data_IF_889287510273
#
_entry.id   IF_889287510273
#
_cell.length_a   1.000
_cell.length_b   1.000
_cell.length_c   1.000
_cell.angle_alpha   90.00
_cell.angle_beta   90.00
_cell.angle_gamma   90.00
#
_symmetry.space_group_name_H-M   'P 1'
#
loop_
_entity.id
_entity.type
_entity.pdbx_description
1 polymer ?
#
# COMPACT_ATOMS: atom_id res chain seq x y z
N UNK A 1 15.33 2.60 10.80
CA UNK A 1 14.90 2.13 9.88
C UNK A 1 13.62 1.08 10.55
N UNK A 2 13.06 0.27 9.83
CA UNK A 2 11.83 -0.39 10.15
C UNK A 2 12.04 -1.60 11.07
N UNK A 3 11.26 -2.18 11.15
CA UNK A 3 11.49 -3.76 11.73
C UNK A 3 11.89 -4.63 11.49
N UNK A 4 12.86 -5.69 11.44
CA UNK A 4 12.51 -7.06 10.65
C UNK A 4 11.50 -7.58 10.96
N UNK A 5 11.48 -8.61 9.71
CA UNK A 5 10.45 -9.72 9.46
C UNK A 5 11.09 -10.72 8.99
N UNK A 6 9.69 -11.62 9.00
CA UNK A 6 10.14 -12.93 8.45
C UNK A 6 9.27 -13.03 7.45
N UNK A 7 9.50 -13.57 5.59
CA UNK A 7 8.94 -14.04 4.98
C UNK A 7 9.11 -15.34 5.27
N UNK A 8 7.50 -16.00 4.86
CA UNK A 8 7.58 -17.66 4.88
C UNK A 8 7.78 -17.76 3.44
N UNK A 9 8.61 -18.84 3.31
CA UNK A 9 8.72 -18.85 1.63
C UNK A 9 8.37 -20.45 1.64
N UNK A 10 8.24 -21.29 0.43
CA UNK A 10 8.01 -22.67 0.05
C UNK A 10 8.73 -23.86 0.73
N UNK A 11 10.57 -22.96 0.34
CA UNK A 11 11.55 -23.60 0.92
C UNK A 11 12.40 -23.41 1.79
N UNK A 12 11.41 -22.65 2.73
CA UNK A 12 11.88 -22.17 4.27
C UNK A 12 11.62 -20.60 4.84
N UNK A 13 12.03 -20.25 5.55
CA UNK A 13 11.84 -18.58 6.10
C UNK A 13 13.25 -17.53 5.73
N UNK A 14 12.92 -16.87 5.41
CA UNK A 14 13.71 -15.69 5.02
C UNK A 14 13.83 -14.29 5.77
N UNK A 15 14.66 -14.50 6.96
CA UNK A 15 14.64 -13.10 7.80
C UNK A 15 14.87 -11.98 6.76
N UNK A 16 14.54 -10.81 7.05
CA UNK A 16 14.61 -9.76 6.27
C UNK A 16 14.38 -8.38 7.25
N UNK A 17 15.64 -7.55 7.69
CA UNK A 17 16.26 -6.90 7.84
C UNK A 17 16.52 -5.48 7.30
N UNK A 18 15.81 -4.64 7.21
CA UNK A 18 15.23 -3.14 6.54
C UNK A 18 16.43 -2.49 7.03
N UNK A 19 17.72 -1.74 5.79
CA UNK A 19 18.96 -1.50 6.03
C UNK A 19 18.92 -0.18 5.28
N UNK A 20 19.55 0.79 5.42
CA UNK A 20 19.56 1.74 4.20
C UNK A 20 21.34 1.89 3.91
N UNK A 21 21.30 2.63 3.00
CA UNK A 21 23.01 2.70 2.24
C UNK A 21 23.72 3.62 2.11
N UNK A 22 24.17 4.23 2.22
CA UNK A 22 24.86 5.34 2.44
C UNK A 22 26.95 5.11 2.12
N UNK A 23 27.49 6.39 1.25
CA UNK A 23 28.83 6.23 0.43
C UNK A 23 29.67 6.04 2.20
N UNK A 24 31.02 6.64 2.31
CA UNK A 24 31.65 6.95 3.20
C UNK A 24 31.50 8.37 3.27
N UNK A 25 31.48 8.81 2.13
CA UNK A 25 31.27 10.70 2.11
C UNK A 25 30.01 10.90 2.47
N UNK A 26 28.94 10.16 2.70
CA UNK A 26 27.64 10.47 2.97
C UNK A 26 26.77 10.54 2.10
N UNK A 27 26.75 10.41 0.86
CA UNK A 27 25.76 10.10 -0.57
C UNK A 27 25.16 9.19 -0.43
N UNK A 28 23.58 9.53 -0.35
CA UNK A 28 22.82 8.08 -0.27
C UNK A 28 23.02 7.01 -1.61
N UNK A 29 22.88 5.98 -1.19
CA UNK A 29 22.98 4.79 -2.48
C UNK A 29 21.98 4.35 -2.46
N UNK A 30 20.63 4.35 -1.77
CA UNK A 30 19.45 4.22 -1.96
C UNK A 30 18.19 5.08 -2.06
N UNK A 31 16.97 4.76 -2.03
CA UNK A 31 15.94 5.49 -1.92
C UNK A 31 15.52 5.43 -0.84
N UNK A 32 16.08 4.96 0.04
CA UNK A 32 15.40 5.09 2.15
C UNK A 32 16.03 6.33 2.89
N UNK A 33 17.63 6.14 1.94
CA UNK A 33 18.57 7.49 2.96
C UNK A 33 17.97 8.90 2.47
N UNK A 34 17.41 9.15 1.49
CA UNK A 34 16.25 10.39 1.17
C UNK A 34 14.91 10.75 2.09
N UNK A 35 14.36 9.07 2.04
CA UNK A 35 12.93 9.80 2.89
C UNK A 35 13.57 9.63 3.99
N UNK A 36 14.13 9.03 5.08
CA UNK A 36 14.65 9.37 6.25
C UNK A 36 15.15 11.06 6.70
N UNK A 37 16.15 11.66 5.60
CA UNK A 37 16.38 12.67 5.53
C UNK A 37 15.43 13.51 5.80
N UNK A 38 14.70 13.51 4.75
CA UNK A 38 13.25 14.41 4.85
C UNK A 38 12.78 14.58 5.67
N UNK A 39 12.53 13.30 6.09
CA UNK A 39 11.69 13.44 7.93
C UNK A 39 12.80 13.77 8.79
N UNK A 40 13.69 13.78 9.01
CA UNK A 40 14.36 14.73 9.44
C UNK A 40 14.33 16.07 10.06
N UNK A 41 14.58 16.48 8.76
CA UNK A 41 14.65 18.00 7.96
C UNK A 41 13.27 18.57 8.19
N UNK A 42 12.38 17.98 7.95
CA UNK A 42 10.52 18.32 8.41
C UNK A 42 10.53 18.45 9.52
N UNK A 43 10.39 17.52 10.38
CA UNK A 43 11.12 17.75 12.05
C UNK A 43 11.63 19.03 12.24
N UNK A 44 12.38 18.96 11.98
CA UNK A 44 13.15 20.18 12.71
C UNK A 44 12.70 21.39 12.26
N UNK A 45 11.92 21.95 11.34
CA UNK A 45 11.01 22.77 10.56
C UNK A 45 9.40 22.78 11.50
N UNK A 46 9.24 21.78 11.99
CA UNK A 46 8.05 21.60 12.66
C UNK A 46 8.04 22.15 14.14
N UNK A 47 9.36 21.55 14.64
CA UNK A 47 9.53 22.10 15.95
C UNK A 47 9.99 23.45 16.03
N UNK A 48 10.56 24.38 15.04
CA UNK A 48 10.74 25.52 14.72
C UNK A 48 9.31 26.47 14.75
N UNK A 49 8.08 26.04 13.82
CA UNK A 49 7.08 26.25 13.98
C UNK A 49 5.83 26.14 15.44
N UNK A 50 6.16 25.43 16.17
CA UNK A 50 5.90 24.80 17.59
C UNK A 50 6.18 26.05 18.32
N UNK A 51 7.71 26.22 18.13
CA UNK A 51 8.26 27.24 19.51
C UNK A 51 7.61 28.71 18.96
N UNK A 52 7.25 29.22 17.93
CA UNK A 52 6.78 30.23 17.31
C UNK A 52 5.37 30.58 18.03
N UNK A 53 4.52 28.88 18.14
CA UNK A 53 3.23 29.08 19.13
C UNK A 53 3.18 28.81 20.36
N UNK A 54 4.30 28.83 21.26
CA UNK A 54 4.58 29.25 22.71
C UNK A 54 4.90 27.30 23.24
N UNK A 55 4.99 26.15 22.13
CA UNK A 55 5.10 25.16 22.54
C UNK A 55 6.57 24.41 22.92
N UNK A 56 7.45 24.82 23.94
CA UNK A 56 8.52 23.82 24.28
C UNK A 56 9.08 23.14 24.55
N UNK A 57 7.76 22.80 25.25
CA UNK A 57 8.06 20.84 25.56
C UNK A 57 7.29 19.67 25.02
N UNK A 58 8.11 19.04 24.04
CA UNK A 58 7.58 18.27 23.23
C UNK A 58 8.76 17.26 23.07
N UNK A 59 8.79 16.26 22.29
CA UNK A 59 9.60 14.91 21.98
C UNK A 59 9.59 15.11 20.16
N UNK A 60 10.75 14.26 19.66
CA UNK A 60 10.88 14.92 18.67
C UNK A 60 9.66 14.70 17.85
N UNK A 61 9.38 15.65 16.93
CA UNK A 61 8.42 15.82 15.38
C UNK A 61 8.50 15.05 14.70
N UNK A 62 8.34 13.90 14.45
CA UNK A 62 7.83 13.36 13.32
C UNK A 62 6.62 13.09 12.09
N UNK A 63 6.72 13.01 10.92
CA UNK A 63 5.76 12.43 9.62
C UNK A 63 4.88 11.22 10.22
N UNK A 64 3.60 11.10 9.76
CA UNK A 64 2.82 9.65 9.73
C UNK A 64 2.85 10.16 8.20
N UNK A 65 2.09 8.25 8.01
CA UNK A 65 1.76 8.78 6.82
C UNK A 65 0.81 7.34 7.30
N UNK A 66 -0.41 7.13 5.70
CA UNK A 66 -1.35 6.10 5.74
C UNK A 66 -1.85 6.10 4.54
N UNK A 67 -0.93 5.21 4.28
CA UNK A 67 -1.07 5.25 2.26
C UNK A 67 -2.28 4.16 2.11
N UNK A 68 -3.65 3.95 1.38
CA UNK A 68 -4.87 3.67 0.42
C UNK A 68 -4.40 3.28 -0.40
N UNK A 69 -3.88 1.88 -0.56
CA UNK A 69 -3.72 0.94 -1.40
C UNK A 69 -5.44 0.58 -2.25
N UNK A 70 -5.73 1.48 -3.90
CA UNK A 70 -6.78 0.86 -4.45
C UNK A 70 -6.08 -0.01 -5.33
N UNK A 71 -6.30 -1.22 -6.25
CA UNK A 71 -6.12 -2.30 -6.63
C UNK A 71 -7.58 -3.21 -7.37
N UNK A 72 -7.12 -3.58 -8.50
CA UNK A 72 -7.94 -4.82 -9.20
C UNK A 72 -7.65 -6.07 -9.11
N UNK A 73 -8.58 -6.92 -9.19
CA UNK A 73 -8.63 -8.38 -8.66
C UNK A 73 -9.69 -8.78 -9.92
N UNK A 74 -8.68 -9.88 -10.68
CA UNK A 74 -9.42 -10.39 -12.20
C UNK A 74 -8.92 -12.07 -11.89
N UNK A 75 -9.63 -12.82 -12.36
CA UNK A 75 -9.88 -13.98 -12.94
C UNK A 75 -8.54 -14.75 -13.11
N UNK A 76 -7.53 -15.47 -12.76
CA UNK A 76 -7.13 -16.45 -13.16
C UNK A 76 -6.63 -17.00 -14.24
N UNK A 77 -7.61 -17.41 -14.10
CA UNK A 77 -7.66 -18.30 -15.61
C UNK A 77 -7.95 -16.96 -16.79
N UNK A 78 -9.15 -16.07 -16.56
CA UNK A 78 -9.16 -14.78 -17.80
C UNK A 78 -7.71 -14.18 -17.62
N UNK A 79 -6.78 -13.83 -16.83
CA UNK A 79 -5.72 -12.89 -17.26
C UNK A 79 -4.85 -13.94 -18.17
N UNK A 80 -4.74 -15.13 -18.00
CA UNK A 80 -3.65 -16.22 -18.19
C UNK A 80 -3.95 -16.29 -19.64
N UNK A 81 -4.99 -15.92 -20.37
CA UNK A 81 -5.81 -16.03 -21.14
C UNK A 81 -5.41 -14.21 -22.40
N UNK A 82 -4.77 -13.11 -21.37
CA UNK A 82 -4.85 -11.46 -22.26
C UNK A 82 -3.17 -11.81 -22.05
N UNK A 83 -2.20 -11.60 -22.96
CA UNK A 83 -1.09 -11.08 -23.01
C UNK A 83 -0.63 -9.77 -22.64
N UNK A 84 -2.19 -8.78 -23.07
CA UNK A 84 -1.55 -7.61 -23.00
C UNK A 84 -1.73 -7.24 -21.07
N UNK A 85 -2.54 -8.29 -20.40
CA UNK A 85 -2.48 -7.94 -19.00
C UNK A 85 -1.16 -9.13 -18.47
N UNK A 86 -0.48 -9.69 -18.68
CA UNK A 86 0.31 -10.47 -18.37
C UNK A 86 1.74 -9.67 -18.62
N UNK A 87 1.76 -9.14 -20.14
CA UNK A 87 3.05 -8.39 -20.58
C UNK A 87 2.83 -6.86 -19.68
N UNK A 88 1.70 -6.11 -19.70
CA UNK A 88 1.83 -4.46 -18.82
C UNK A 88 0.68 -4.21 -18.33
N UNK A 89 0.13 -5.40 -17.20
CA UNK A 89 -0.49 -4.86 -15.93
C UNK A 89 -1.68 -4.26 -16.32
N UNK A 90 -2.39 -4.13 -17.86
CA UNK A 90 -3.26 -3.28 -18.09
C UNK A 90 -3.38 -3.73 -19.27
N UNK A 91 -4.87 -3.77 -20.03
CA UNK A 91 -5.47 -3.88 -21.21
C UNK A 91 -5.30 -3.39 -22.13
N UNK A 92 -4.83 -3.33 -22.77
CA UNK A 92 -4.35 -2.21 -24.62
C UNK A 92 -5.57 -2.73 -25.72
N UNK A 93 -6.53 -3.86 -25.35
CA UNK A 93 -7.77 -3.70 -26.78
C UNK A 93 -8.87 -4.85 -25.87
N UNK A 94 -10.02 -5.09 -26.64
CA UNK A 94 -10.67 -5.15 -25.86
C UNK A 94 -12.22 -4.58 -26.11
N UNK A 95 -13.54 -5.37 -25.81
CA UNK A 95 -14.52 -4.76 -25.38
C UNK A 95 -14.26 -4.14 -24.17
N UNK A 96 -15.62 -3.12 -23.88
CA UNK A 96 -15.82 -2.77 -22.27
C UNK A 96 -16.56 -3.93 -21.68
N UNK A 97 -16.76 -3.61 -20.54
CA UNK A 97 -17.05 -4.82 -19.55
C UNK A 97 -18.96 -4.16 -19.90
N UNK A 98 -19.44 -5.32 -19.56
CA UNK A 98 -21.01 -5.04 -20.18
C UNK A 98 -21.50 -4.40 -18.97
N UNK A 99 -20.97 -4.07 -17.56
CA UNK A 99 -21.10 -3.38 -16.76
C UNK A 99 -20.12 -2.38 -16.54
N UNK A 100 -20.95 -0.72 -16.20
CA UNK A 100 -20.12 0.32 -15.42
C UNK A 100 -19.42 0.36 -14.23
N UNK A 101 -19.84 2.06 -14.55
CA UNK A 101 -19.87 2.42 -12.52
C UNK A 101 -21.55 2.95 -12.71
N UNK A 102 -22.22 2.79 -13.04
CA UNK A 102 -23.46 3.38 -13.06
C UNK A 102 -24.30 3.15 -11.93
N UNK A 103 -24.46 4.55 -11.10
CA UNK A 103 -24.97 4.38 -9.87
C UNK A 103 -23.97 4.05 -8.58
N UNK A 104 -23.07 4.27 -9.05
CA UNK A 104 -21.87 3.69 -8.00
C UNK A 104 -22.29 2.47 -7.19
N UNK A 105 -22.91 1.48 -7.98
CA UNK A 105 -23.37 0.33 -7.56
C UNK A 105 -22.69 -0.77 -6.69
N UNK A 106 -21.11 -0.75 -7.55
CA UNK A 106 -20.17 -1.51 -7.22
C UNK A 106 -19.81 -1.11 -5.30
N UNK A 107 -19.55 0.33 -5.44
CA UNK A 107 -18.80 0.70 -3.91
C UNK A 107 -20.17 0.60 -2.97
N UNK A 108 -20.88 0.88 -3.38
CA UNK A 108 -22.00 0.68 -2.31
C UNK A 108 -22.88 -0.88 -2.00
N UNK A 109 -22.17 -1.71 -3.09
CA UNK A 109 -22.74 -3.21 -3.01
C UNK A 109 -21.47 -3.98 -1.84
N UNK A 110 -22.07 -5.32 -1.42
CA UNK A 110 -21.59 -6.20 -0.85
C UNK A 110 -20.48 -6.70 -1.10
N UNK A 111 -19.13 -7.31 -0.66
CA UNK A 111 -18.13 -7.25 -0.96
C UNK A 111 -18.16 -8.72 -1.09
N UNK A 112 -18.01 -9.85 -2.81
CA UNK A 112 -18.32 -11.03 -2.74
C UNK A 112 -17.30 -11.83 -2.24
N UNK A 113 -17.92 -13.12 -1.93
CA UNK A 113 -17.94 -14.09 -1.01
C UNK A 113 -16.01 -14.07 -0.88
N UNK A 114 -15.76 -14.70 -2.30
CA UNK A 114 -14.33 -14.98 -3.15
C UNK A 114 -13.49 -14.02 -2.66
N UNK A 115 -14.34 -12.89 -3.04
CA UNK A 115 -13.25 -11.53 -2.53
C UNK A 115 -13.21 -11.08 -0.99
N UNK A 116 -13.99 -11.69 -0.27
CA UNK A 116 -14.05 -11.47 1.18
C UNK A 116 -13.13 -12.55 1.58
N UNK A 117 -13.02 -13.62 0.94
CA UNK A 117 -11.99 -14.66 2.03
C UNK A 117 -10.70 -14.30 1.04
N UNK A 118 -10.35 -13.61 0.13
CA UNK A 118 -9.31 -13.16 -0.14
C UNK A 118 -8.46 -12.01 0.78
N UNK A 119 -9.85 -11.14 1.17
CA UNK A 119 -8.60 -9.70 1.63
C UNK A 119 -8.80 -10.38 3.00
N UNK A 120 -9.54 -11.29 4.31
CA UNK A 120 -8.95 -11.92 4.95
C UNK A 120 -7.72 -12.93 5.37
N UNK A 121 -7.61 -13.88 4.26
CA UNK A 121 -6.35 -13.95 4.01
C UNK A 121 -5.30 -13.72 4.02
N UNK A 122 -5.45 -12.32 3.30
CA UNK A 122 -4.17 -11.42 3.12
C UNK A 122 -4.40 -10.52 4.58
N UNK A 123 -5.30 -10.07 5.23
CA UNK A 123 -5.49 -9.32 6.43
C UNK A 123 -4.77 -10.41 7.25
N UNK A 124 -4.57 -11.28 7.44
CA UNK A 124 -3.63 -12.43 8.27
C UNK A 124 -2.42 -12.48 7.89
N UNK A 125 -1.86 -12.54 6.56
CA UNK A 125 -0.95 -12.30 6.25
C UNK A 125 0.09 -11.07 6.58
N UNK A 126 -0.56 -9.86 6.03
CA UNK A 126 -0.19 -8.67 6.86
C UNK A 126 0.25 -8.64 8.37
N UNK A 127 -0.86 -9.47 9.27
CA UNK A 127 -0.24 -8.92 10.54
C UNK A 127 0.37 -10.04 11.09
N UNK A 128 0.88 -10.99 10.64
CA UNK A 128 2.13 -11.73 10.85
C UNK A 128 3.58 -10.55 10.35
N UNK A 129 3.75 -10.04 9.33
CA UNK A 129 4.26 -9.16 9.10
C UNK A 129 4.39 -8.15 10.04
N UNK A 130 3.68 -7.59 10.57
CA UNK A 130 3.31 -6.73 11.92
C UNK A 130 2.47 -5.26 10.75
N UNK A 131 2.05 -5.46 9.83
CA UNK A 131 1.32 -4.40 8.69
C UNK A 131 0.13 -4.52 9.17
N UNK A 132 -0.72 -3.56 10.00
CA UNK A 132 -1.90 -3.16 10.79
C UNK A 132 -3.00 -2.79 9.76
N UNK A 133 -3.70 -3.90 8.99
CA UNK A 133 -4.65 -3.18 8.57
C UNK A 133 -5.89 -2.75 9.35
N UNK A 134 -6.34 -2.07 8.56
CA UNK A 134 -7.64 -1.38 9.46
C UNK A 134 -9.22 -1.42 8.51
N UNK A 135 -9.07 -0.58 7.27
CA UNK A 135 -10.59 -1.22 6.50
C UNK A 135 -10.08 -2.00 5.05
N UNK A 136 -11.35 -2.39 4.33
CA UNK A 136 -10.82 -3.13 3.02
C UNK A 136 -12.43 -3.15 2.06
N UNK A 137 -12.37 -2.41 1.65
CA UNK A 137 -13.90 -2.31 0.86
C UNK A 137 -13.72 -2.27 -0.90
N UNK A 138 -15.19 -2.19 -1.37
CA UNK A 138 -14.93 -2.45 -2.79
C UNK A 138 -14.80 -0.63 -3.08
N UNK A 139 -14.30 -0.83 -4.11
CA UNK A 139 -13.89 1.02 -4.66
C UNK A 139 -14.82 1.21 -6.01
N UNK A 140 -14.80 2.12 -6.43
CA UNK A 140 -15.59 2.75 -7.71
C UNK A 140 -15.85 1.91 -9.06
N UNK A 141 -14.76 1.67 -9.66
CA UNK A 141 -14.67 0.54 -10.62
C UNK A 141 -15.22 -0.77 -10.40
N UNK A 142 -15.84 -1.76 -11.38
CA UNK A 142 -15.95 -3.04 -11.09
C UNK A 142 -15.14 -3.62 -11.31
N UNK A 143 -14.61 -4.97 -10.31
CA UNK A 143 -13.69 -5.61 -9.58
C UNK A 143 -12.72 -4.64 -8.73
N UNK A 144 -12.38 -3.46 -8.70
CA UNK A 144 -11.90 -2.54 -7.68
C UNK A 144 -12.13 -2.77 -6.42
N UNK A 145 -10.79 -2.79 -5.99
CA UNK A 145 -10.73 -2.83 -4.36
C UNK A 145 -10.03 -1.83 -3.84
N UNK A 146 -10.15 -1.46 -2.46
CA UNK A 146 -8.95 -0.75 -1.56
C UNK A 146 -8.72 -1.38 0.09
N UNK A 147 -7.64 -1.14 0.04
CA UNK A 147 -6.65 -1.36 1.72
C UNK A 147 -6.34 -0.13 2.07
N UNK A 148 -7.16 0.08 3.17
CA UNK A 148 -6.38 1.50 4.17
C UNK A 148 -5.77 0.57 5.65
N UNK A 149 -3.98 0.92 5.22
CA UNK A 149 -3.55 0.25 6.72
C UNK A 149 -3.63 1.44 7.48
N UNK A 150 -3.72 1.30 9.21
CA UNK A 150 -3.45 1.78 10.14
C UNK A 150 -2.21 3.09 9.96
N UNK A 151 -2.16 4.23 10.15
CA UNK A 151 -0.86 5.00 9.64
C UNK A 151 0.00 5.25 10.74
N UNK A 152 1.19 5.06 10.39
CA UNK A 152 2.40 4.92 10.91
C UNK A 152 3.62 5.90 10.56
N UNK A 153 4.75 5.56 11.09
CA UNK A 153 5.95 6.63 11.09
C UNK A 153 5.68 6.85 9.23
N UNK A 154 6.44 7.38 8.50
CA UNK A 154 6.03 7.81 7.21
C UNK A 154 7.45 6.37 6.75
N UNK A 155 8.49 6.26 7.35
CA UNK A 155 9.04 5.26 6.64
C UNK A 155 8.85 3.53 6.49
N UNK A 156 7.88 3.56 8.21
CA UNK A 156 7.62 2.48 8.17
C UNK A 156 6.03 2.14 7.09
N UNK A 157 5.72 2.89 6.90
CA UNK A 157 4.33 2.98 6.40
C UNK A 157 4.89 2.62 4.70
N UNK A 158 6.17 3.17 4.17
CA UNK A 158 6.93 2.96 2.97
C UNK A 158 7.13 1.72 3.00
N UNK A 159 7.77 1.46 4.03
CA UNK A 159 8.16 -0.41 3.50
C UNK A 159 6.92 -1.19 3.92
N UNK A 160 6.16 -0.99 4.44
CA UNK A 160 5.06 -2.18 4.98
C UNK A 160 4.34 -1.71 3.45
N UNK A 161 4.11 -1.20 2.89
CA UNK A 161 3.54 -0.59 1.46
C UNK A 161 4.00 -1.45 0.10
N UNK A 162 5.24 -1.96 -0.03
CA UNK A 162 6.21 -2.71 -0.59
C UNK A 162 5.62 -4.25 -0.20
N UNK A 163 5.60 -3.98 0.90
CA UNK A 163 5.66 -5.40 1.26
C UNK A 163 3.77 -6.05 0.93
N UNK A 164 2.90 -5.05 1.70
CA UNK A 164 1.86 -5.19 1.57
C UNK A 164 1.26 -5.72 -0.43
N UNK A 165 2.19 -4.61 -1.14
CA UNK A 165 1.87 -5.21 -3.19
C UNK A 165 2.19 -6.88 -3.26
N UNK A 166 3.29 -7.07 -2.43
CA UNK A 166 4.13 -8.42 -2.58
C UNK A 166 3.15 -9.63 -2.38
N UNK A 167 2.60 -9.38 -0.71
CA UNK A 167 1.68 -10.06 -0.15
C UNK A 167 0.09 -10.33 -0.82
N UNK A 168 -0.77 -9.28 -1.34
CA UNK A 168 -1.56 -9.04 -2.40
C UNK A 168 -1.70 -10.03 -3.45
N UNK A 169 -0.58 -10.11 -4.12
CA UNK A 169 -0.36 -10.75 -5.30
C UNK A 169 -0.05 -12.39 -5.02
N UNK A 170 0.32 -12.74 -4.02
CA UNK A 170 0.72 -14.16 -3.75
C UNK A 170 -0.12 -14.80 -2.79
N UNK A 171 -1.53 -13.78 -2.14
CA UNK A 171 -2.43 -14.42 -1.69
C UNK A 171 -3.86 -14.52 -2.91
N UNK A 172 -4.01 -13.29 -3.76
CA UNK A 172 -4.69 -13.49 -4.87
C UNK A 172 -4.52 -14.48 -5.56
N UNK A 173 -3.07 -15.54 -6.00
CA UNK A 173 -2.73 -16.56 -6.63
C UNK A 173 -3.72 -17.52 -6.12
N UNK A 174 -2.68 -17.78 -4.69
CA UNK A 174 -3.69 -18.81 -4.04
C UNK A 174 -5.69 -19.14 -4.07
N UNK A 175 -6.28 -17.91 -4.28
CA UNK A 175 -7.73 -18.02 -4.64
C UNK A 175 -8.04 -17.77 -5.81
N UNK A 176 -6.94 -18.36 -6.70
CA UNK A 176 -7.41 -18.34 -8.41
C UNK A 176 -7.34 -17.00 -9.20
N UNK A 177 -6.68 -15.89 -8.44
CA UNK A 177 -7.14 -14.53 -9.09
C UNK A 177 -5.51 -13.93 -9.42
N UNK A 178 -5.59 -12.73 -10.05
CA UNK A 178 -4.34 -11.56 -9.90
C UNK A 178 -4.31 -10.28 -9.31
N UNK A 179 -4.09 -10.07 -8.58
CA UNK A 179 -4.17 -8.47 -8.60
C UNK A 179 -3.70 -7.79 -9.15
N UNK A 180 -4.16 -6.46 -9.66
CA UNK A 180 -3.73 -5.44 -10.50
C UNK A 180 -3.22 -4.30 -10.05
N UNK A 181 -2.28 -3.94 -9.62
CA UNK A 181 -1.95 -2.09 -9.02
C UNK A 181 -1.02 -1.19 -10.40
N UNK A 182 -1.56 -1.58 -11.21
CA UNK A 182 -1.71 -0.51 -12.62
C UNK A 182 -2.30 0.46 -12.78
N UNK A 183 -1.86 1.47 -12.41
CA UNK A 183 -2.33 2.78 -12.30
C UNK A 183 -3.86 3.20 -13.05
N UNK A 184 -4.10 2.29 -14.46
CA UNK A 184 -4.94 2.54 -15.46
C UNK A 184 -5.05 0.76 -16.08
N UNK A 185 -5.65 -0.05 -15.47
CA UNK A 185 -5.70 -1.36 -16.06
C UNK A 185 -6.36 -1.53 -16.69
N UNK A 186 -8.07 -0.96 -16.72
CA UNK A 186 -9.09 -0.81 -17.91
C UNK A 186 -9.55 0.71 -18.04
N UNK A 187 -9.94 0.97 -19.45
CA UNK A 187 -9.84 2.74 -19.88
C UNK A 187 -11.36 2.48 -20.03
N UNK A 188 -11.84 3.80 -19.58
CA UNK A 188 -13.05 4.16 -19.24
C UNK A 188 -13.64 3.93 -18.32
N UNK A 189 -12.83 3.61 -17.20
CA UNK A 189 -13.48 3.24 -15.62
C UNK A 189 -12.64 3.94 -14.73
N UNK A 190 -12.85 4.28 -13.32
CA UNK A 190 -11.64 4.63 -12.71
C UNK A 190 -10.21 3.35 -12.35
N UNK A 191 -9.03 4.63 -12.07
CA UNK A 191 -8.23 3.98 -12.36
C UNK A 191 -7.89 3.65 -10.41
N UNK A 192 -6.69 2.83 -10.25
CA UNK A 192 -6.45 2.80 -8.94
C UNK A 192 -4.98 3.49 -8.36
N UNK A 193 -5.82 4.56 -7.85
CA UNK A 193 -4.40 5.18 -6.91
C UNK A 193 -3.83 4.65 -5.38
N UNK A 194 -3.00 5.24 -4.64
CA UNK A 194 -2.29 5.17 -3.72
C UNK A 194 -2.63 6.50 -3.09
N UNK A 195 -3.94 6.73 -2.55
CA UNK A 195 -3.86 8.10 -1.27
C UNK A 195 -2.91 8.24 0.04
N UNK A 196 -2.64 9.18 -0.11
CA UNK A 196 -1.71 9.62 0.82
C UNK A 196 -2.49 10.45 1.88
N UNK A 197 -2.39 9.91 3.13
CA UNK A 197 -2.96 10.53 4.44
C UNK A 197 -1.83 11.05 4.79
N UNK A 198 -1.54 12.02 5.17
CA UNK A 198 -0.42 12.10 6.27
C UNK A 198 -0.40 13.42 7.12
N UNK A 199 0.22 12.93 8.76
CA UNK A 199 0.34 14.19 10.07
C UNK A 199 1.65 14.55 10.30
N UNK A 200 1.49 15.37 11.01
CA UNK A 200 3.11 15.56 11.59
C UNK A 200 2.50 15.69 13.04
N UNK A 201 3.36 15.23 13.82
CA UNK A 201 3.00 15.22 15.09
C UNK A 201 4.20 14.29 15.73
N UNK A 202 3.81 14.30 17.38
CA UNK A 202 4.63 13.36 18.64
C UNK A 202 3.60 12.37 19.35
N UNK A 203 4.47 11.66 20.27
CA UNK A 203 3.22 11.19 20.90
C UNK A 203 2.23 11.65 21.73
N UNK A 204 1.99 12.98 22.22
CA UNK A 204 0.94 13.78 22.51
C UNK A 204 0.26 14.15 21.31
N UNK A 205 0.50 14.71 20.14
CA UNK A 205 -0.20 16.09 19.21
C UNK A 205 -0.84 14.64 17.93
N UNK A 206 -1.26 13.93 18.46
CA UNK A 206 -1.47 12.46 17.51
C UNK A 206 -3.13 12.86 17.11
#
# INVERSE_FOLDING_TARGET
TSPAYILENPNGNTLCIPTVFVSMTGEALDYKTPLLRSQQAMGAQAERILKLFGHSDFDCIVSFCGPEQEYFLVDRHFFLARPDLINAGRTLFGAKPPKGQEFDDHYFGSVPDRVLAFMMDTERELFKLGIPAKTRHNEVAPGQFEIAPMFERANIAADHQQLLMTVFRNIAKKHGMECLFHEKPFAGVNGSGKHVNFSVGNSELR
#
